data_IF_872143865206
#
_entry.id   IF_872143865206
#
_cell.length_a   1.000
_cell.length_b   1.000
_cell.length_c   1.000
_cell.angle_alpha   90.00
_cell.angle_beta   90.00
_cell.angle_gamma   90.00
#
_symmetry.space_group_name_H-M   'P 1'
#
loop_
_entity.id
_entity.type
_entity.pdbx_description
1 polymer ?
#
# COMPACT_ATOMS: atom_id res chain seq x y z
N UNK A 1 -10.90 -11.16 10.14
CA UNK A 1 -9.38 -10.26 10.22
C UNK A 1 -8.75 -9.84 11.16
N UNK A 2 -7.16 -9.69 10.95
CA UNK A 2 -6.54 -9.48 11.95
C UNK A 2 -5.86 -7.81 11.76
N UNK A 3 -5.86 -7.16 12.14
CA UNK A 3 -5.19 -5.62 12.15
C UNK A 3 -3.55 -5.83 12.00
N UNK A 4 -2.39 -5.57 11.06
CA UNK A 4 -1.21 -6.44 10.79
C UNK A 4 -0.52 -4.40 10.46
N UNK A 5 0.27 -3.93 11.17
CA UNK A 5 0.87 -2.67 10.98
C UNK A 5 2.14 -3.11 10.92
N UNK A 6 2.37 -2.59 9.22
CA UNK A 6 3.76 -2.77 8.70
C UNK A 6 4.23 -1.51 8.79
N UNK A 7 5.84 -1.42 9.13
CA UNK A 7 7.02 -0.37 8.57
C UNK A 7 7.80 -0.76 7.25
N UNK A 8 7.79 0.19 6.34
CA UNK A 8 8.62 -0.13 5.34
C UNK A 8 8.70 1.02 4.73
N UNK A 9 10.39 0.72 4.04
CA UNK A 9 11.06 1.71 3.19
C UNK A 9 11.16 1.62 1.48
N UNK A 10 11.03 1.80 0.87
CA UNK A 10 11.37 2.02 -1.27
C UNK A 10 11.82 3.37 -1.60
N UNK A 11 12.04 2.69 -2.86
CA UNK A 11 12.85 3.96 -4.02
C UNK A 11 11.63 4.23 -4.24
N UNK A 12 11.51 5.98 -4.44
CA UNK A 12 10.73 6.99 -4.46
C UNK A 12 10.59 6.81 -6.27
N UNK A 13 12.20 6.79 -6.89
CA UNK A 13 12.21 7.03 -8.22
C UNK A 13 11.76 5.46 -9.34
N UNK A 14 11.05 4.44 -8.25
CA UNK A 14 10.38 3.64 -9.18
C UNK A 14 9.11 3.67 -9.22
N UNK A 15 8.87 4.49 -8.43
CA UNK A 15 7.25 4.63 -8.02
C UNK A 15 6.52 5.89 -8.68
N UNK A 16 5.42 6.04 -8.87
CA UNK A 16 4.16 6.99 -9.04
C UNK A 16 3.83 7.50 -7.84
N UNK A 17 4.72 7.47 -6.50
CA UNK A 17 3.68 7.94 -5.21
C UNK A 17 3.27 6.69 -4.61
N UNK A 18 2.88 6.84 -3.58
CA UNK A 18 1.44 5.74 -2.47
C UNK A 18 0.92 5.43 -3.28
N UNK A 19 0.04 5.97 -3.44
CA UNK A 19 -1.62 5.58 -3.89
C UNK A 19 -1.71 5.26 -4.75
N UNK A 20 -2.93 3.80 -5.36
CA UNK A 20 -3.23 3.69 -6.88
C UNK A 20 -3.70 4.99 -7.52
N UNK A 21 -3.03 4.84 -8.41
CA UNK A 21 -4.24 5.92 -9.39
C UNK A 21 -4.80 5.16 -10.17
N UNK A 22 -5.97 6.04 -10.58
CA UNK A 22 -7.07 5.64 -11.57
C UNK A 22 -6.93 6.13 -13.48
N UNK A 23 -6.97 5.31 -14.54
CA UNK A 23 -6.92 5.69 -15.75
C UNK A 23 -5.85 4.94 -16.33
N UNK A 24 -4.34 5.19 -15.92
CA UNK A 24 -3.03 4.44 -16.39
C UNK A 24 -3.07 3.57 -15.32
N UNK A 25 -2.34 2.48 -16.01
CA UNK A 25 -1.62 1.25 -15.28
C UNK A 25 -0.14 2.19 -15.12
N UNK A 26 -0.14 2.54 -13.87
CA UNK A 26 1.29 3.44 -13.18
C UNK A 26 1.95 2.05 -11.85
N UNK A 27 3.22 2.02 -11.60
CA UNK A 27 3.11 1.24 -10.29
C UNK A 27 2.98 2.44 -9.23
N UNK A 28 2.65 2.40 -8.67
CA UNK A 28 2.79 2.71 -7.02
C UNK A 28 3.33 2.00 -6.05
N UNK A 29 3.14 2.55 -4.87
CA UNK A 29 3.65 1.41 -3.74
C UNK A 29 2.93 0.53 -3.19
N UNK A 30 1.47 1.33 -2.91
CA UNK A 30 0.38 1.10 -2.39
C UNK A 30 -0.28 -0.38 -3.30
N UNK A 31 -0.11 -0.46 -4.68
CA UNK A 31 -0.45 -1.34 -5.68
C UNK A 31 0.49 -2.93 -5.13
N UNK A 32 1.61 -2.55 -5.84
CA UNK A 32 2.67 -3.75 -5.57
C UNK A 32 2.19 -4.72 -4.00
N UNK A 33 2.75 -3.70 -3.00
CA UNK A 33 1.97 -3.94 -1.77
C UNK A 33 1.13 -4.66 -1.59
N UNK A 34 0.09 -4.30 -2.42
CA UNK A 34 -1.21 -5.38 -2.06
C UNK A 34 -1.07 -6.88 -3.14
N UNK A 35 -0.80 -6.22 -4.29
CA UNK A 35 -0.50 -7.31 -4.73
C UNK A 35 0.51 -8.49 -4.48
N UNK A 36 1.12 -8.01 -3.31
CA UNK A 36 2.47 -9.42 -2.96
C UNK A 36 1.72 -10.01 -1.94
N UNK A 37 0.95 -9.02 -1.19
CA UNK A 37 0.52 -9.60 0.25
C UNK A 37 -1.13 -10.32 0.12
N UNK A 38 -1.79 -9.88 -1.35
CA UNK A 38 -2.69 -10.88 -2.00
C UNK A 38 -2.25 -12.30 -2.18
N UNK A 39 -1.09 -11.95 -2.79
CA UNK A 39 -0.66 -13.51 -3.07
C UNK A 39 0.00 -14.37 -1.96
N UNK A 40 0.51 -13.79 -1.11
CA UNK A 40 0.91 -14.36 0.02
C UNK A 40 -0.14 -15.13 0.50
N UNK A 41 -1.03 -14.66 1.63
CA UNK A 41 -2.22 -14.73 2.19
C UNK A 41 -3.19 -15.25 0.96
N UNK A 42 -3.31 -15.60 0.08
CA UNK A 42 -4.11 -15.94 -0.97
C UNK A 42 -5.67 -15.23 -0.31
N UNK A 43 -5.70 -13.93 -0.59
CA UNK A 43 -6.73 -13.54 -0.01
C UNK A 43 -6.93 -11.78 -0.52
N UNK A 44 -8.00 -11.46 -0.77
CA UNK A 44 -8.43 -9.71 -1.42
C UNK A 44 -7.38 -9.13 -0.41
N UNK A 45 -6.28 -8.11 -0.70
CA UNK A 45 -5.52 -7.13 0.46
C UNK A 45 -5.89 -5.50 -0.14
N UNK A 46 -6.09 -4.94 1.18
CA UNK A 46 -6.66 -3.22 1.19
C UNK A 46 -5.34 -2.85 2.07
N UNK A 47 -4.88 -2.04 1.89
CA UNK A 47 -3.44 -1.47 2.87
C UNK A 47 -4.02 0.21 2.61
N UNK A 48 -3.75 0.49 4.15
CA UNK A 48 -4.11 2.00 4.41
C UNK A 48 -2.91 2.44 5.01
N UNK A 49 -2.70 3.49 4.34
CA UNK A 49 -1.32 4.33 5.45
C UNK A 49 -1.45 5.03 6.28
N UNK A 50 -0.92 4.93 6.92
CA UNK A 50 -1.13 5.91 8.67
C UNK A 50 -0.77 7.08 8.11
N UNK A 51 -0.98 8.45 8.55
CA UNK A 51 -0.61 9.84 8.61
C UNK A 51 -0.95 10.14 9.95
N UNK A 52 0.21 11.09 10.09
CA UNK A 52 0.47 11.00 11.61
C UNK A 52 -0.35 12.12 12.32
N UNK A 53 -1.28 12.57 10.78
CA UNK A 53 -2.32 13.64 10.91
C UNK A 53 -3.78 13.09 11.67
N UNK A 54 -3.64 11.81 11.58
CA UNK A 54 -5.18 11.31 11.94
C UNK A 54 -5.45 10.50 13.28
N UNK A 55 -3.89 10.60 13.49
CA UNK A 55 -3.85 9.88 15.64
C UNK A 55 -4.36 10.61 16.39
N UNK A 56 -4.83 11.85 16.07
CA UNK A 56 -5.97 12.09 17.06
C UNK A 56 -7.87 11.87 16.76
N UNK A 57 -7.73 10.83 17.24
CA UNK A 57 -9.19 10.40 17.82
C UNK A 57 -8.91 10.47 19.25
#
# INVERSE_FOLDING_TARGET
MRNIKIILEYDGLLFKGWQKQTGKAVKTVQGEVEKVLSSILSEEIEVVRVSEEQMQM
#
